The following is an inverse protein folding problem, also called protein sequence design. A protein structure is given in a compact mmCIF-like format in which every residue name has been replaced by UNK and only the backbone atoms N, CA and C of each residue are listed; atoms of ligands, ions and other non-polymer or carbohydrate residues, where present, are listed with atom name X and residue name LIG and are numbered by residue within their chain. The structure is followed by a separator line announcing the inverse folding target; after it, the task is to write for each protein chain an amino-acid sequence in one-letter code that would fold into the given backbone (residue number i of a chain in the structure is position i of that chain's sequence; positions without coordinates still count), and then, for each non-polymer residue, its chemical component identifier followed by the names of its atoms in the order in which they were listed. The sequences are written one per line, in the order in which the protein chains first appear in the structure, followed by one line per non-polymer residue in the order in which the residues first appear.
data_IF_683858640858
#
_entry.id   IF_683858640858
#
_cell.length_a   1.000
_cell.length_b   1.000
_cell.length_c   1.000
_cell.angle_alpha   90.00
_cell.angle_beta   90.00
_cell.angle_gamma   90.00
#
_symmetry.space_group_name_H-M   'P 1'
#
loop_
_entity.id
_entity.type
_entity.pdbx_description
1 polymer ?
#
# COMPACT_ATOMS: atom_id res chain seq x y z
N UNK A 1 -40.94 -8.07 37.66
CA UNK A 1 -42.24 -7.65 37.28
C UNK A 1 -42.09 -6.04 37.49
N UNK A 2 -41.92 -4.75 36.54
CA UNK A 2 -42.14 -3.55 37.05
C UNK A 2 -43.34 -3.68 37.81
N UNK A 3 -43.31 -2.84 39.12
CA UNK A 3 -44.79 -2.17 39.53
C UNK A 3 -45.41 -1.44 38.80
N UNK A 4 -46.81 -1.36 39.10
CA UNK A 4 -47.81 -0.51 37.89
C UNK A 4 -47.21 0.85 38.15
N UNK A 5 -46.73 1.36 37.39
CA UNK A 5 -46.41 2.39 36.84
C UNK A 5 -46.57 2.32 35.38
N UNK A 6 -46.97 3.44 34.21
CA UNK A 6 -46.75 3.06 33.09
C UNK A 6 -45.64 3.62 32.26
N UNK A 7 -44.40 4.23 33.21
CA UNK A 7 -42.93 4.42 32.79
C UNK A 7 -42.13 3.12 32.54
N UNK A 8 -42.70 2.68 34.30
CA UNK A 8 -41.67 1.07 34.30
C UNK A 8 -42.03 0.15 33.32
N UNK A 9 -43.27 -0.08 32.86
CA UNK A 9 -43.87 -0.98 31.83
C UNK A 9 -42.56 -0.89 30.37
N UNK A 10 -43.12 0.65 29.66
CA UNK A 10 -42.62 1.25 28.30
C UNK A 10 -41.13 1.22 28.55
N UNK A 11 -40.24 1.03 29.92
CA UNK A 11 -39.00 1.14 29.84
C UNK A 11 -38.67 -0.20 29.28
N UNK A 12 -39.16 -1.54 29.83
CA UNK A 12 -38.75 -3.09 30.17
C UNK A 12 -39.51 -3.29 28.83
N UNK A 13 -40.73 -2.67 28.03
CA UNK A 13 -40.60 -3.40 26.48
C UNK A 13 -39.43 -2.61 25.45
N UNK A 14 -39.31 -1.24 25.85
CA UNK A 14 -37.84 -0.93 25.38
C UNK A 14 -36.53 -1.52 25.36
N UNK A 15 -36.12 -2.16 26.62
CA UNK A 15 -35.16 -2.94 26.67
C UNK A 15 -35.39 -4.00 26.32
N UNK A 16 -36.12 -5.10 26.09
CA UNK A 16 -36.41 -6.23 25.06
C UNK A 16 -36.35 -5.95 24.23
N UNK A 17 -37.18 -4.72 23.41
CA UNK A 17 -36.86 -4.45 21.95
C UNK A 17 -35.30 -4.33 21.87
N UNK A 18 -34.31 -3.32 22.50
CA UNK A 18 -33.20 -3.22 22.19
C UNK A 18 -32.21 -4.68 22.01
N UNK A 19 -32.72 -5.29 22.92
CA UNK A 19 -31.90 -6.69 22.58
C UNK A 19 -32.39 -7.62 21.89
N UNK A 20 -33.86 -7.63 21.36
CA UNK A 20 -34.14 -8.56 19.92
C UNK A 20 -33.41 -7.67 18.86
N UNK A 21 -33.27 -6.19 18.46
CA UNK A 21 -32.62 -6.09 17.46
C UNK A 21 -31.27 -6.29 17.46
N UNK A 22 -30.79 -5.93 18.98
CA UNK A 22 -29.17 -6.33 18.80
C UNK A 22 -28.51 -7.78 18.53
N UNK A 23 -29.49 -8.78 19.24
CA UNK A 23 -29.46 -9.89 18.84
C UNK A 23 -29.34 -10.17 17.01
N UNK A 24 -30.69 -9.97 16.87
CA UNK A 24 -31.00 -9.99 15.65
C UNK A 24 -29.73 -9.45 14.42
N UNK A 25 -29.21 -7.81 14.83
CA UNK A 25 -27.85 -7.63 14.46
C UNK A 25 -26.88 -8.48 14.59
N UNK A 26 -26.45 -9.52 15.48
CA UNK A 26 -25.65 -9.84 15.95
C UNK A 26 -25.77 -11.30 14.60
N UNK A 27 -27.28 -11.94 14.46
CA UNK A 27 -26.89 -13.11 13.71
C UNK A 27 -26.49 -12.84 12.52
N UNK A 28 -27.20 -11.55 12.20
CA UNK A 28 -26.95 -11.15 10.34
C UNK A 28 -25.50 -10.75 10.58
N UNK A 29 -24.66 -10.27 11.47
CA UNK A 29 -23.37 -9.98 10.79
C UNK A 29 -22.31 -10.95 11.45
N UNK A 30 -22.93 -12.33 12.37
CA UNK A 30 -22.18 -13.81 12.18
C UNK A 30 -22.55 -14.03 10.80
N UNK A 31 -23.73 -14.22 10.26
CA UNK A 31 -24.20 -15.40 8.72
C UNK A 31 -22.79 -14.49 7.65
N UNK A 32 -22.67 -13.30 7.87
CA UNK A 32 -21.86 -12.98 6.66
C UNK A 32 -20.27 -13.22 7.23
N UNK A 33 -20.16 -13.95 8.20
CA UNK A 33 -18.45 -14.08 8.59
C UNK A 33 -18.87 -15.66 8.72
N UNK A 34 -19.40 -16.50 8.21
CA UNK A 34 -19.58 -18.10 8.16
C UNK A 34 -19.05 -18.61 6.58
N UNK A 35 -18.60 -17.64 5.80
CA UNK A 35 -18.27 -17.82 4.83
C UNK A 35 -16.84 -17.34 4.35
N UNK A 36 -15.59 -17.59 4.85
CA UNK A 36 -14.15 -17.44 4.97
C UNK A 36 -13.51 -17.71 3.69
N UNK A 37 -13.22 -17.13 2.60
CA UNK A 37 -12.78 -17.35 1.64
C UNK A 37 -11.69 -17.37 1.31
N UNK A 38 -10.72 -18.52 1.19
CA UNK A 38 -9.40 -18.33 1.05
C UNK A 38 -8.93 -18.23 -0.30
N UNK A 39 -7.89 -17.13 -1.03
CA UNK A 39 -7.70 -17.54 -2.28
C UNK A 39 -6.25 -17.33 -2.47
N UNK A 40 -5.81 -18.41 -3.51
CA UNK A 40 -4.37 -18.29 -3.02
C UNK A 40 -4.10 -17.86 -4.89
N UNK A 41 -3.33 -17.05 -5.33
CA UNK A 41 -2.97 -16.75 -6.42
C UNK A 41 -1.93 -17.44 -7.10
N UNK A 42 -2.07 -18.49 -8.16
CA UNK A 42 -0.89 -19.13 -9.01
C UNK A 42 0.00 -17.66 -9.89
N UNK A 43 0.97 -17.30 -9.90
CA UNK A 43 1.39 -16.64 -10.42
C UNK A 43 2.16 -17.03 -12.01
N UNK A 44 3.09 -18.44 -11.26
CA UNK A 44 3.42 -19.33 -12.51
C UNK A 44 2.63 -19.75 -13.84
N UNK A 45 1.07 -20.23 -13.48
CA UNK A 45 0.49 -20.67 -14.53
C UNK A 45 0.33 -19.04 -15.45
N UNK A 46 0.00 -18.10 -14.65
CA UNK A 46 -0.57 -16.88 -15.52
C UNK A 46 0.89 -16.26 -16.22
N UNK A 47 2.33 -16.58 -15.57
CA UNK A 47 3.22 -16.17 -16.64
C UNK A 47 3.39 -17.30 -17.50
N UNK A 48 3.52 -18.60 -17.54
CA UNK A 48 3.16 -19.44 -18.67
C UNK A 48 2.10 -19.39 -19.54
N UNK A 49 0.97 -18.86 -18.79
CA UNK A 49 0.09 -18.85 -20.28
C UNK A 49 0.05 -17.62 -21.25
N UNK A 50 0.18 -16.74 -20.24
CA UNK A 50 0.35 -15.30 -21.02
C UNK A 50 1.18 -14.57 -21.09
N UNK A 51 2.60 -14.76 -20.98
CA UNK A 51 4.17 -14.36 -20.62
C UNK A 51 4.09 -12.84 -20.72
N UNK A 52 4.27 -11.84 -22.09
CA UNK A 52 4.21 -10.31 -21.68
C UNK A 52 3.04 -10.21 -22.34
N UNK A 53 2.12 -10.77 -22.74
CA UNK A 53 0.68 -10.52 -22.89
C UNK A 53 -0.29 -9.96 -21.96
N UNK A 54 0.13 -9.13 -20.86
CA UNK A 54 -0.36 -9.11 -19.73
C UNK A 54 -1.26 -7.59 -20.52
N UNK A 55 -3.03 -7.36 -19.89
CA UNK A 55 -3.52 -6.52 -19.73
C UNK A 55 -3.00 -4.91 -19.71
N UNK A 56 -3.74 -3.73 -20.03
CA UNK A 56 -3.36 -2.35 -19.96
C UNK A 56 -3.57 -2.46 -18.18
N UNK A 57 -2.79 -1.85 -17.18
CA UNK A 57 -2.89 -1.72 -15.54
C UNK A 57 -2.75 -0.15 -15.59
N UNK A 58 -3.83 0.41 -15.11
CA UNK A 58 -3.78 1.91 -15.12
C UNK A 58 -3.84 2.13 -13.38
N UNK A 59 -3.00 2.87 -12.94
CA UNK A 59 -2.64 3.09 -10.46
C UNK A 59 -2.55 4.63 -11.02
N UNK A 60 -4.46 4.31 -9.94
CA UNK A 60 -3.94 6.10 -9.49
C UNK A 60 -3.87 6.44 -8.07
N UNK A 61 -2.87 7.19 -8.02
CA UNK A 61 -2.29 7.65 -6.52
C UNK A 61 -3.24 8.86 -6.17
N UNK A 62 -3.69 9.11 -5.39
CA UNK A 62 -4.63 10.08 -5.03
C UNK A 62 -4.37 11.03 -3.90
N UNK A 63 -3.57 12.17 -4.02
CA UNK A 63 -3.20 13.03 -2.94
C UNK A 63 -4.24 14.55 -2.20
N UNK A 64 -4.74 14.86 -0.84
CA UNK A 64 -5.84 15.24 -0.48
C UNK A 64 -4.75 16.50 0.36
N UNK A 65 -3.75 16.39 1.24
CA UNK A 65 -2.97 17.03 2.04
C UNK A 65 -1.59 16.96 2.08
N UNK A 66 -0.99 18.51 1.42
CA UNK A 66 0.50 17.86 1.22
C UNK A 66 1.10 18.01 2.84
N UNK A 67 0.42 18.41 4.04
CA UNK A 67 0.84 18.44 5.42
C UNK A 67 0.87 17.30 5.71
N UNK A 68 0.10 16.58 6.06
CA UNK A 68 -0.57 15.15 6.25
C UNK A 68 0.17 14.16 5.17
N UNK A 69 -0.10 14.19 4.13
CA UNK A 69 0.42 13.03 2.96
C UNK A 69 2.13 13.84 2.67
N UNK A 70 2.85 13.57 3.34
CA UNK A 70 4.26 14.81 2.91
C UNK A 70 4.64 14.10 1.31
N UNK A 71 5.24 15.08 0.65
CA UNK A 71 5.69 14.83 -0.68
C UNK A 71 6.51 14.05 -0.82
N UNK A 72 7.35 14.50 0.10
CA UNK A 72 8.05 12.65 -0.18
C UNK A 72 7.70 11.16 0.09
N UNK A 73 6.72 11.02 0.46
CA UNK A 73 5.89 9.86 0.96
C UNK A 73 5.27 9.24 -0.49
N UNK A 74 4.51 10.77 -0.83
CA UNK A 74 3.70 10.36 -2.36
C UNK A 74 4.72 10.05 -3.41
N UNK A 75 6.14 10.67 -3.44
CA UNK A 75 6.92 10.09 -4.68
C UNK A 75 7.45 8.72 -4.59
N UNK A 76 7.61 8.90 -3.12
CA UNK A 76 8.62 7.09 -2.60
C UNK A 76 6.95 5.73 -2.85
N UNK A 77 5.82 6.40 -2.97
CA UNK A 77 4.77 5.23 -3.22
C UNK A 77 4.93 5.42 -5.34
N UNK A 78 4.90 6.77 -5.41
CA UNK A 78 5.20 6.82 -7.19
C UNK A 78 5.82 6.07 -7.95
N UNK A 79 7.01 6.14 -7.30
CA UNK A 79 8.30 5.05 -7.89
C UNK A 79 8.50 3.86 -7.26
N UNK A 80 7.46 3.43 -6.05
CA UNK A 80 7.57 2.22 -6.07
C UNK A 80 6.54 1.07 -6.95
N UNK A 81 5.71 2.28 -7.21
CA UNK A 81 4.38 1.50 -8.53
C UNK A 81 5.40 1.32 -9.87
N UNK A 82 5.84 2.50 -10.09
CA UNK A 82 6.84 2.69 -11.32
C UNK A 82 7.31 1.45 -11.84
N UNK A 83 8.40 0.56 -10.44
CA UNK A 83 9.06 0.30 -10.47
C UNK A 83 8.95 -1.53 -10.56
N UNK A 84 7.17 -1.81 -10.41
CA UNK A 84 6.60 -3.02 -10.54
C UNK A 84 7.27 -3.87 -11.66
N UNK A 85 6.89 -5.17 -11.52
CA UNK A 85 7.40 -6.63 -12.58
C UNK A 85 6.01 -6.34 -13.23
N UNK A 86 6.05 -5.22 -14.27
CA UNK A 86 4.89 -5.56 -15.27
C UNK A 86 5.88 -4.73 -16.57
N UNK A 87 4.94 -5.18 -17.76
CA UNK A 87 5.65 -4.41 -19.25
C UNK A 87 5.53 -3.21 -19.17
N UNK A 88 6.44 -2.02 -19.47
CA UNK A 88 6.65 -0.70 -19.17
C UNK A 88 5.10 -0.18 -20.25
N UNK A 89 4.99 -0.85 -21.52
CA UNK A 89 4.01 -0.35 -22.20
C UNK A 89 2.32 -0.48 -21.90
N UNK A 90 2.27 -1.80 -20.39
CA UNK A 90 1.20 -1.92 -20.39
C UNK A 90 0.87 -0.93 -18.51
N UNK A 91 1.82 -0.94 -18.39
CA UNK A 91 1.79 0.16 -16.59
C UNK A 91 1.59 1.54 -16.76
N UNK A 92 0.58 2.01 -16.82
CA UNK A 92 0.54 3.25 -16.66
C UNK A 92 0.10 3.94 -15.20
N UNK A 93 0.86 5.32 -14.72
CA UNK A 93 0.57 5.49 -13.13
C UNK A 93 0.20 7.08 -13.17
N UNK A 94 -0.81 7.63 -12.79
CA UNK A 94 -1.57 8.94 -12.66
C UNK A 94 -1.37 9.64 -10.94
N UNK A 95 -0.97 10.19 -10.93
CA UNK A 95 -1.52 11.15 -9.80
C UNK A 95 -2.13 12.10 -10.21
N UNK A 96 -3.14 12.05 -8.69
CA UNK A 96 -4.36 13.11 -8.61
C UNK A 96 -4.00 13.59 -7.38
N UNK A 97 -3.65 15.25 -7.60
CA UNK A 97 -3.04 16.20 -6.27
C UNK A 97 -4.47 17.68 -5.89
N UNK A 98 -4.97 16.70 -5.47
CA UNK A 98 -6.55 17.43 -4.39
C UNK A 98 -6.27 19.02 -4.02
N UNK A 99 -4.73 18.89 -3.32
CA UNK A 99 -4.39 19.60 -2.60
C UNK A 99 -3.45 20.74 -2.87
N UNK A 100 -3.32 20.38 -4.74
CA UNK A 100 -2.87 21.34 -5.62
C UNK A 100 -1.36 22.48 -5.09
N UNK A 101 -0.62 21.22 -4.34
CA UNK A 101 0.47 22.34 -3.60
C UNK A 101 1.90 21.75 -4.57
N UNK A 102 2.29 23.14 -5.12
CA UNK A 102 3.80 23.29 -5.44
C UNK A 102 4.60 22.61 -4.96
N UNK A 103 5.17 22.18 -3.56
CA UNK A 103 5.50 20.99 -3.03
C UNK A 103 5.63 19.74 -3.88
N UNK A 104 4.42 19.14 -4.51
CA UNK A 104 3.94 17.78 -4.63
C UNK A 104 4.76 18.04 -6.31
N UNK A 105 4.24 19.08 -6.69
CA UNK A 105 4.80 19.01 -8.25
C UNK A 105 6.23 19.38 -8.05
N UNK A 106 6.99 19.83 -7.61
CA UNK A 106 8.22 20.03 -7.42
C UNK A 106 9.28 18.37 -7.32
N UNK A 107 8.64 17.84 -6.35
CA UNK A 107 9.08 16.54 -5.26
C UNK A 107 8.79 15.87 -6.76
N UNK A 108 7.63 15.69 -7.47
CA UNK A 108 7.57 14.86 -8.79
C UNK A 108 8.18 15.08 -9.85
N UNK A 109 8.62 16.37 -10.10
CA UNK A 109 9.31 16.78 -11.23
C UNK A 109 11.03 16.19 -10.94
N UNK A 110 11.28 16.27 -9.79
CA UNK A 110 12.74 15.56 -9.09
C UNK A 110 12.66 14.38 -9.38
N UNK A 111 11.65 13.17 -9.09
CA UNK A 111 11.55 12.23 -8.83
C UNK A 111 11.55 11.38 -10.32
N UNK A 112 10.68 12.18 -11.40
CA UNK A 112 10.93 11.90 -12.86
C UNK A 112 12.60 12.01 -12.80
N UNK A 113 13.04 12.79 -12.54
CA UNK A 113 14.92 12.65 -12.76
C UNK A 113 15.18 11.34 -12.89
N UNK A 114 14.92 11.19 -11.17
CA UNK A 114 15.39 10.16 -10.15
C UNK A 114 14.73 8.68 -10.37
N UNK A 115 13.55 8.47 -11.28
CA UNK A 115 13.21 7.27 -11.90
C UNK A 115 13.94 7.26 -12.53
N UNK A 116 14.77 7.69 -13.63
CA UNK A 116 15.63 6.96 -14.45
C UNK A 116 16.72 6.46 -14.07
N UNK A 117 17.00 6.65 -12.43
CA UNK A 117 18.11 5.58 -12.27
C UNK A 117 17.63 4.27 -11.49
N UNK A 118 16.47 5.09 -10.68
CA UNK A 118 15.74 3.78 -9.93
C UNK A 118 15.39 2.78 -10.58
N UNK A 119 14.28 2.92 -11.44
CA UNK A 119 14.08 1.76 -12.13
C UNK A 119 14.77 0.76 -12.63
N UNK A 120 15.55 1.36 -13.47
CA UNK A 120 16.33 0.00 -13.74
C UNK A 120 17.40 -0.66 -12.85
N UNK A 121 17.98 0.06 -11.52
CA UNK A 121 17.83 -0.53 -10.62
C UNK A 121 17.32 -1.52 -10.19
N UNK A 122 16.15 -1.20 -9.58
CA UNK A 122 15.19 -2.10 -9.28
C UNK A 122 14.73 -3.38 -10.25
N UNK A 123 14.61 -3.14 -11.27
CA UNK A 123 14.64 -3.80 -12.11
C UNK A 123 15.79 -5.18 -12.27
N UNK A 124 16.64 -4.95 -12.67
CA UNK A 124 18.28 -5.46 -12.45
C UNK A 124 18.18 -6.22 -11.48
N UNK A 125 18.15 -5.52 -10.07
CA UNK A 125 18.63 -6.25 -9.42
C UNK A 125 16.88 -7.53 -8.15
N UNK A 126 15.61 -7.32 -9.33
CA UNK A 126 14.98 -7.91 -8.87
C UNK A 126 14.52 -7.71 -7.45
N UNK A 127 14.87 -6.56 -6.72
CA UNK A 127 14.31 -5.82 -5.22
C UNK A 127 13.51 -6.10 -5.01
N UNK A 128 12.97 -6.68 -3.12
CA UNK A 128 11.26 -6.75 -2.83
C UNK A 128 10.95 -5.49 -2.78
N UNK A 129 11.57 -4.50 -1.82
CA UNK A 129 11.37 -2.97 -1.99
C UNK A 129 11.55 -2.50 -2.63
N UNK A 130 10.37 -2.21 -3.27
CA UNK A 130 10.17 -0.86 -4.19
C UNK A 130 10.68 0.54 -3.94
N UNK A 131 10.52 0.71 -2.44
CA UNK A 131 10.37 2.21 -1.90
C UNK A 131 11.53 2.90 -1.97
N UNK A 132 12.03 3.72 -2.48
CA UNK A 132 13.32 3.95 -2.19
C UNK A 132 13.99 4.33 -0.87
N UNK A 133 12.73 4.62 0.16
CA UNK A 133 12.68 5.24 1.37
C UNK A 133 12.98 3.88 2.29
N UNK A 134 11.67 3.03 2.20
CA UNK A 134 11.59 1.65 2.96
C UNK A 134 13.12 0.47 2.40
N UNK A 135 13.64 1.20 1.08
CA UNK A 135 14.98 0.01 0.89
C UNK A 135 16.01 0.58 1.54
N UNK A 136 16.30 2.03 1.98
CA UNK A 136 17.22 2.42 2.79
C UNK A 136 16.90 2.11 4.09
N UNK A 137 16.14 2.40 4.91
CA UNK A 137 15.53 2.00 6.03
C UNK A 137 15.83 0.76 6.82
N UNK A 138 15.67 -0.30 5.66
CA UNK A 138 15.28 -1.73 5.72
C UNK A 138 17.29 -1.84 5.79
N UNK A 139 17.88 -1.85 4.44
CA UNK A 139 19.08 -1.81 4.72
C UNK A 139 20.49 -1.13 5.95
N UNK A 140 20.01 0.04 6.25
CA UNK A 140 20.32 0.76 7.51
C UNK A 140 20.01 -0.26 9.25
N UNK A 141 18.75 -1.19 9.06
CA UNK A 141 18.30 -1.71 10.13
C UNK A 141 19.36 -3.71 9.56
N UNK A 142 19.85 -3.71 8.80
CA UNK A 142 20.16 -5.06 7.98
C UNK A 142 21.72 -4.56 8.56
N UNK A 143 22.12 -3.56 8.37
CA UNK A 143 23.74 -3.03 8.89
C UNK A 143 24.05 -3.24 10.40
N UNK A 144 22.98 -4.06 11.00
CA UNK A 144 23.19 -3.87 12.63
C UNK A 144 23.37 -6.00 12.87
N UNK A 145 23.16 -6.36 11.12
CA UNK A 145 22.97 -7.90 11.70
C UNK A 145 24.27 -8.43 10.26
N UNK A 146 25.31 -8.36 10.82
CA UNK A 146 25.88 -8.86 9.83
C UNK A 146 26.60 -10.21 9.52
N UNK A 147 25.69 -10.12 8.72
CA UNK A 147 26.34 -11.57 7.20
C UNK A 147 26.07 -10.79 5.78
N UNK A 148 25.62 -9.81 5.55
CA UNK A 148 25.63 -9.51 4.19
C UNK A 148 26.40 -8.24 3.83
N UNK A 149 26.57 -7.51 4.67
CA UNK A 149 28.26 -6.56 4.57
C UNK A 149 29.14 -7.23 3.62
N UNK A 150 29.23 -8.46 3.48
CA UNK A 150 30.75 -9.12 2.98
C UNK A 150 30.04 -8.99 1.05
N UNK A 151 28.95 -8.66 0.90
CA UNK A 151 28.80 -8.41 -0.53
C UNK A 151 28.73 -7.10 -1.16
N UNK A 152 28.55 -6.28 -0.41
CA UNK A 152 28.37 -4.70 -0.83
C UNK A 152 29.25 -3.86 -0.19
N UNK A 153 30.47 -4.09 0.44
CA UNK A 153 31.56 -3.58 0.49
C UNK A 153 32.69 -3.87 -0.62
N UNK A 154 32.67 -5.13 -1.12
CA UNK A 154 33.52 -5.23 -2.24
C UNK A 154 33.45 -4.34 -3.83
N UNK A 155 32.03 -3.80 -3.41
CA UNK A 155 31.79 -2.64 -5.22
C UNK A 155 31.57 -1.29 -4.60
N UNK A 156 31.64 -0.73 -3.11
CA UNK A 156 31.73 0.86 -2.85
C UNK A 156 33.05 1.66 -2.78
N UNK A 157 33.79 0.28 -3.37
CA UNK A 157 35.50 1.26 -3.32
C UNK A 157 35.45 2.30 -4.55
N UNK A 158 34.55 3.02 -4.73
CA UNK A 158 34.29 4.16 -5.64
C UNK A 158 33.58 4.93 -5.52
N UNK A 159 34.03 6.10 -4.92
CA UNK A 159 32.75 7.39 -4.28
C UNK A 159 32.05 7.65 -5.08
N UNK A 160 30.57 7.91 -4.77
CA UNK A 160 30.29 8.81 -5.04
C UNK A 160 28.63 9.56 -3.36
N UNK A 161 29.14 10.69 -2.85
CA UNK A 161 28.40 10.95 -2.03
C UNK A 161 27.38 11.71 -3.13
N UNK A 162 25.89 11.43 -2.66
CA UNK A 162 25.15 12.96 -2.57
C UNK A 162 24.69 12.59 -1.57
N UNK A 163 24.40 14.28 -0.95
CA UNK A 163 24.12 14.74 -0.12
C UNK A 163 22.39 14.72 0.36
#
# INVERSE_FOLDING_TARGET
MPSRGETGRLAWMLMFLAELCFGLYWIITQSARWHVIYQCPFKDRLSLRYKEKLPGMDIFVCTADPIMETPTLVINTVLSVMSYNYPPENLSVYLSDDGASEYTFYALLEASQFSRYWIPFCKRFSMELRSPAAYFEHDACNLNDLSFCSTVVQYHGEKVAFF
#
